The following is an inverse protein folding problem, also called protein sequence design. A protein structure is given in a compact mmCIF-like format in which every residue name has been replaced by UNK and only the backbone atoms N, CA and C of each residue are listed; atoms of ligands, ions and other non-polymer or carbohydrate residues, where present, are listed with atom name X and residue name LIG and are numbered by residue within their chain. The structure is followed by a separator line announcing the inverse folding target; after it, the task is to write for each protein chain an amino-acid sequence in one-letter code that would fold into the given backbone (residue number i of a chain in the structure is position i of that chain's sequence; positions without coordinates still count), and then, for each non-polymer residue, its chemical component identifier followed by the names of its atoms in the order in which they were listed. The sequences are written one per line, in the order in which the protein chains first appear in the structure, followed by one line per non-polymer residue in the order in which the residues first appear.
data_IF_374410299304
#
_entry.id   IF_374410299304
#
_cell.length_a   1.000
_cell.length_b   1.000
_cell.length_c   1.000
_cell.angle_alpha   90.00
_cell.angle_beta   90.00
_cell.angle_gamma   90.00
#
_symmetry.space_group_name_H-M   'P 1'
#
loop_
_entity.id
_entity.type
_entity.pdbx_description
1 polymer ?
#
# COMPACT_ATOMS: atom_id res chain seq x y z
N UNK A 1 24.57 58.03 24.10
CA UNK A 1 24.90 57.10 23.73
C UNK A 1 24.14 55.61 23.31
N UNK A 2 23.66 55.55 22.02
CA UNK A 2 22.66 53.98 22.08
C UNK A 2 23.51 52.95 21.91
N UNK A 3 23.69 51.95 22.70
CA UNK A 3 24.19 50.18 22.35
C UNK A 3 23.19 49.80 21.70
N UNK A 4 23.72 49.41 20.66
CA UNK A 4 23.57 48.60 19.51
C UNK A 4 23.57 47.29 20.04
N UNK A 5 22.41 46.81 20.16
CA UNK A 5 22.28 45.15 21.21
C UNK A 5 20.97 44.24 19.72
N UNK A 6 21.38 43.33 19.39
CA UNK A 6 21.34 41.80 19.04
C UNK A 6 20.31 41.62 18.00
N UNK A 7 21.17 40.97 16.91
CA UNK A 7 20.14 40.39 15.71
C UNK A 7 19.95 39.39 16.47
N UNK A 8 18.12 39.71 15.50
CA UNK A 8 17.22 38.26 15.14
C UNK A 8 16.83 38.25 14.11
N UNK A 9 18.02 37.71 13.71
CA UNK A 9 17.59 37.38 11.80
C UNK A 9 18.06 36.05 11.25
N UNK A 10 17.78 34.98 12.16
CA UNK A 10 18.12 33.70 11.27
C UNK A 10 16.62 32.95 12.41
N UNK A 11 16.16 31.92 11.46
CA UNK A 11 15.08 30.52 12.17
C UNK A 11 13.99 30.86 11.57
N UNK A 12 13.69 31.10 10.38
CA UNK A 12 12.47 30.90 9.67
C UNK A 12 12.27 30.51 8.33
N UNK A 13 13.04 29.57 8.08
CA UNK A 13 13.37 29.15 6.34
C UNK A 13 12.83 27.19 6.73
N UNK A 14 12.56 27.15 7.84
CA UNK A 14 12.21 25.46 7.77
C UNK A 14 10.90 24.84 7.96
N UNK A 15 10.12 25.38 7.31
CA UNK A 15 8.85 24.72 7.40
C UNK A 15 8.30 24.27 6.36
N UNK A 16 8.38 24.78 5.06
CA UNK A 16 7.40 23.78 3.86
C UNK A 16 8.46 22.60 3.87
N UNK A 17 9.33 22.45 3.65
CA UNK A 17 9.75 20.99 3.10
C UNK A 17 9.98 19.48 3.69
N UNK A 18 9.02 19.56 4.82
CA UNK A 18 8.33 18.63 5.76
C UNK A 18 6.84 18.08 4.88
N UNK A 19 6.21 19.10 4.10
CA UNK A 19 5.03 19.24 3.97
C UNK A 19 5.17 18.20 2.42
N UNK A 20 6.38 18.20 1.80
CA UNK A 20 6.40 17.16 0.46
C UNK A 20 6.63 16.09 0.97
N UNK A 21 7.05 15.59 2.14
CA UNK A 21 7.70 14.27 2.07
C UNK A 21 6.44 13.31 2.67
N UNK A 22 5.29 13.83 2.78
CA UNK A 22 3.90 12.93 3.36
C UNK A 22 3.27 12.89 2.36
N UNK A 23 3.54 13.55 1.22
CA UNK A 23 2.50 12.80 -0.50
C UNK A 23 2.85 11.74 -1.00
N UNK A 24 4.28 11.63 -0.80
CA UNK A 24 4.49 10.27 -1.73
C UNK A 24 4.51 8.95 -0.94
N UNK A 25 3.92 8.69 0.08
CA UNK A 25 3.64 7.56 1.24
C UNK A 25 2.14 7.23 0.59
N UNK A 26 1.22 7.79 -0.44
CA UNK A 26 -0.21 6.97 -0.34
C UNK A 26 -0.06 6.92 -1.43
N UNK A 27 0.95 6.60 -1.81
CA UNK A 27 1.01 5.88 -3.65
C UNK A 27 1.24 4.55 -3.01
N UNK A 28 1.67 3.67 -1.82
CA UNK A 28 1.16 2.26 -1.49
C UNK A 28 0.14 2.01 -1.46
N UNK A 29 -0.57 2.65 -1.07
CA UNK A 29 -2.13 2.16 -0.84
C UNK A 29 -3.04 1.82 -2.39
N UNK A 30 -2.27 2.03 -3.76
CA UNK A 30 -3.18 1.82 -4.46
C UNK A 30 -3.00 0.28 -5.49
N UNK A 31 -2.80 -0.40 -5.36
CA UNK A 31 -2.74 -1.39 -5.87
C UNK A 31 -3.99 -1.67 -6.93
N UNK A 32 -3.74 -2.55 -7.98
CA UNK A 32 -4.48 -2.99 -8.81
C UNK A 32 -5.58 -4.02 -8.73
N UNK A 33 -6.76 -3.78 -8.54
CA UNK A 33 -8.20 -4.75 -8.31
C UNK A 33 -8.13 -5.76 -8.35
N UNK A 34 -8.93 -6.62 -8.04
CA UNK A 34 -8.55 -8.26 -8.07
C UNK A 34 -9.42 -8.62 -10.04
N UNK A 35 -10.23 -7.77 -10.70
CA UNK A 35 -10.39 -7.75 -11.69
C UNK A 35 -9.80 -7.22 -12.89
N UNK A 36 -8.30 -6.71 -12.42
CA UNK A 36 -7.77 -5.91 -13.42
C UNK A 36 -6.29 -6.52 -13.34
N UNK A 37 -6.18 -7.16 -12.17
CA UNK A 37 -4.76 -8.00 -11.90
C UNK A 37 -5.13 -9.20 -12.49
N UNK A 38 -6.37 -10.12 -12.66
CA UNK A 38 -6.88 -10.90 -13.14
C UNK A 38 -5.83 -11.54 -14.83
N UNK A 39 -5.09 -12.31 -14.55
CA UNK A 39 -4.97 -13.04 -15.39
C UNK A 39 -5.18 -14.32 -16.04
N UNK A 40 -5.78 -15.56 -15.12
CA UNK A 40 -6.14 -16.78 -15.15
C UNK A 40 -6.39 -17.35 -13.91
N UNK A 41 -7.26 -18.54 -13.77
CA UNK A 41 -7.54 -19.11 -12.58
C UNK A 41 -6.27 -19.25 -11.76
N UNK A 42 -6.38 -19.20 -10.05
CA UNK A 42 -5.46 -19.58 -9.48
C UNK A 42 -5.46 -18.64 -8.43
N UNK A 43 -4.38 -18.98 -7.16
CA UNK A 43 -4.33 -18.44 -5.94
C UNK A 43 -3.79 -16.85 -6.45
N UNK A 44 -4.18 -15.76 -5.45
CA UNK A 44 -3.92 -14.50 -5.24
C UNK A 44 -3.59 -14.07 -4.16
N UNK A 45 -2.40 -13.16 -4.00
CA UNK A 45 -1.92 -12.26 -2.90
C UNK A 45 -2.98 -11.10 -2.88
N UNK A 46 -3.62 -10.96 -2.09
CA UNK A 46 -4.54 -9.69 -1.84
C UNK A 46 -4.66 -9.37 -0.68
N UNK A 47 -4.88 -7.79 -0.89
CA UNK A 47 -5.63 -7.12 0.78
C UNK A 47 -6.92 -6.97 0.41
N UNK A 48 -7.47 -7.50 1.92
CA UNK A 48 -8.95 -7.61 1.78
C UNK A 48 -9.51 -6.47 2.14
N UNK A 49 -10.92 -6.25 1.62
CA UNK A 49 -11.71 -5.33 1.19
C UNK A 49 -12.02 -4.07 2.70
N UNK A 50 -11.54 -4.66 3.80
CA UNK A 50 -11.89 -4.17 5.57
C UNK A 50 -10.76 -3.32 5.44
N UNK A 51 -9.55 -3.31 4.47
CA UNK A 51 -8.31 -2.92 4.90
C UNK A 51 -8.38 -1.83 4.09
N UNK A 52 -8.83 -1.51 2.69
CA UNK A 52 -8.39 -0.91 1.32
C UNK A 52 -9.71 -0.11 0.76
N UNK A 53 -9.95 1.05 1.14
CA UNK A 53 -10.97 1.64 0.57
C UNK A 53 -10.80 1.66 -1.21
N UNK A 54 -11.82 1.07 -1.73
CA UNK A 54 -12.32 0.57 -3.20
C UNK A 54 -11.88 -0.80 -4.04
N UNK A 55 -11.85 -1.89 -2.87
CA UNK A 55 -11.99 -3.43 -3.35
C UNK A 55 -10.57 -4.01 -3.04
N UNK A 56 -10.48 -5.34 -3.16
CA UNK A 56 -8.98 -5.83 -2.94
C UNK A 56 -8.22 -5.83 -3.48
N UNK A 57 -6.82 -5.23 -2.92
CA UNK A 57 -5.67 -5.32 -3.70
C UNK A 57 -4.82 -6.30 -3.82
N UNK A 58 -4.63 -6.60 -5.58
CA UNK A 58 -3.84 -8.16 -5.66
C UNK A 58 -2.14 -7.42 -5.90
N UNK A 59 -1.38 -7.93 -5.31
CA UNK A 59 0.04 -7.94 -5.23
C UNK A 59 1.14 -8.86 -5.74
N UNK A 60 0.18 -10.09 -6.48
CA UNK A 60 0.81 -11.15 -6.81
C UNK A 60 -0.22 -12.30 -7.43
N UNK A 61 -0.01 -12.72 -7.95
CA UNK A 61 -0.72 -14.37 -9.01
C UNK A 61 -0.81 -14.27 -10.24
N UNK A 62 -1.14 -15.69 -11.17
CA UNK A 62 -2.00 -16.71 -10.07
C UNK A 62 -0.94 -17.66 -9.82
N UNK A 63 -0.55 -18.29 -8.81
CA UNK A 63 0.13 -18.72 -8.23
C UNK A 63 -0.16 -19.96 -7.95
N UNK A 64 0.36 -21.15 -7.28
CA UNK A 64 -0.24 -22.22 -6.47
C UNK A 64 -0.11 -21.68 -4.79
N UNK A 65 -0.85 -22.28 -4.14
CA UNK A 65 -1.43 -21.94 -2.27
C UNK A 65 0.04 -21.70 -1.58
N UNK A 66 0.80 -22.73 -2.01
CA UNK A 66 2.05 -22.71 -1.15
C UNK A 66 3.22 -21.65 -1.79
N UNK A 67 3.04 -21.55 -2.55
CA UNK A 67 3.77 -20.35 -3.55
C UNK A 67 3.39 -18.95 -2.82
N UNK A 68 1.72 -18.37 -3.23
CA UNK A 68 1.25 -17.95 -2.40
C UNK A 68 1.53 -17.25 -0.94
N UNK A 69 1.51 -18.50 -0.34
CA UNK A 69 1.81 -18.55 1.53
C UNK A 69 3.39 -17.39 1.37
N UNK A 70 4.19 -18.43 0.71
CA UNK A 70 5.68 -18.46 0.80
C UNK A 70 6.06 -16.22 0.29
N UNK A 71 5.14 -15.91 -0.68
CA UNK A 71 5.40 -14.51 -0.75
C UNK A 71 4.72 -14.07 0.22
N UNK A 72 3.63 -14.38 0.76
CA UNK A 72 2.91 -13.83 2.20
C UNK A 72 4.09 -13.53 3.16
N UNK A 73 4.77 -14.58 3.61
CA UNK A 73 5.46 -14.45 4.60
C UNK A 73 6.49 -13.60 4.46
N UNK A 74 7.35 -13.78 2.92
CA UNK A 74 8.45 -12.81 2.75
C UNK A 74 8.06 -11.25 2.60
N UNK A 75 6.60 -10.47 3.22
CA UNK A 75 6.75 -9.44 3.19
C UNK A 75 6.73 -8.78 4.94
N UNK A 76 7.35 -9.96 5.59
CA UNK A 76 7.63 -10.10 7.02
C UNK A 76 6.15 -9.71 7.67
N UNK A 77 6.24 -9.39 9.32
CA UNK A 77 5.64 -9.84 10.28
C UNK A 77 4.72 -8.99 10.53
N UNK A 78 4.92 -7.62 9.47
CA UNK A 78 3.97 -6.16 10.16
C UNK A 78 2.91 -6.49 8.86
N UNK A 79 3.24 -6.82 7.55
CA UNK A 79 2.61 -6.45 6.52
C UNK A 79 1.83 -8.01 6.05
N UNK A 80 2.61 -8.91 6.51
CA UNK A 80 2.07 -10.61 6.27
C UNK A 80 0.68 -10.56 6.82
N UNK A 81 0.13 -10.21 8.31
CA UNK A 81 -1.29 -10.53 8.44
C UNK A 81 -2.30 -9.38 7.75
N UNK A 82 -1.64 -8.72 7.27
CA UNK A 82 -3.03 -7.94 6.14
C UNK A 82 -3.06 -8.54 5.05
N UNK A 83 -2.43 -9.45 4.78
CA UNK A 83 -2.26 -10.16 3.09
C UNK A 83 -2.97 -11.41 3.14
N UNK A 84 -3.54 -11.73 2.13
CA UNK A 84 -4.59 -13.48 2.49
C UNK A 84 -4.52 -14.10 0.77
N UNK A 85 -4.24 -15.10 1.01
CA UNK A 85 -4.40 -15.75 -0.09
C UNK A 85 -5.15 -16.30 -0.76
N UNK A 86 -6.61 -15.74 -1.28
CA UNK A 86 -7.30 -15.65 -2.04
C UNK A 86 -7.49 -16.49 -3.50
N UNK A 87 -7.77 -17.23 -3.70
CA UNK A 87 -8.30 -18.66 -4.75
C UNK A 87 -9.60 -17.62 -5.58
N UNK A 88 -8.85 -17.83 -6.82
CA UNK A 88 -9.92 -17.43 -7.86
C UNK A 88 -10.22 -18.30 -8.75
N UNK A 89 -10.98 -19.38 -9.22
CA UNK A 89 -11.36 -20.33 -9.60
C UNK A 89 -11.96 -19.35 -11.62
N UNK A 90 -12.29 -18.08 -11.13
CA UNK A 90 -12.88 -17.62 -12.42
C UNK A 90 -12.45 -15.93 -12.31
N UNK A 91 -12.80 -15.43 -13.48
CA UNK A 91 -12.33 -13.82 -13.12
C UNK A 91 -13.27 -13.47 -12.16
N UNK A 92 -12.71 -12.19 -11.27
CA UNK A 92 -13.38 -11.41 -10.01
C UNK A 92 -14.01 -10.60 -10.46
N UNK A 93 -15.46 -10.55 -10.08
CA UNK A 93 -16.47 -9.33 -10.17
C UNK A 93 -15.41 -7.86 -9.72
N UNK A 94 -15.96 -6.70 -10.03
CA UNK A 94 -15.16 -5.57 -9.84
C UNK A 94 -15.25 -5.16 -8.51
N UNK A 95 -16.99 -5.25 -8.10
CA UNK A 95 -17.09 -4.61 -6.56
C UNK A 95 -17.06 -5.51 -5.71
N UNK A 96 -16.17 -7.13 -5.48
CA UNK A 96 -16.38 -7.74 -4.99
C UNK A 96 -17.31 -8.84 -4.42
N UNK A 97 -17.68 -9.96 -4.04
CA UNK A 97 -18.52 -10.81 -4.43
C UNK A 97 -18.34 -11.75 -5.29
N UNK A 98 -17.56 -12.91 -4.61
CA UNK A 98 -17.81 -13.93 -5.69
C UNK A 98 -18.67 -14.39 -6.43
#
# INVERSE_FOLDING_TARGET
MPERSIGRRTTLLVAPLLAAALATTLGACNGPGATQAWTGPGWYLEKSYIIVGGGPKVFGGPFTYEKCEEERIKMGPITSPEMLCVNHPGKPKQYGGY
#
